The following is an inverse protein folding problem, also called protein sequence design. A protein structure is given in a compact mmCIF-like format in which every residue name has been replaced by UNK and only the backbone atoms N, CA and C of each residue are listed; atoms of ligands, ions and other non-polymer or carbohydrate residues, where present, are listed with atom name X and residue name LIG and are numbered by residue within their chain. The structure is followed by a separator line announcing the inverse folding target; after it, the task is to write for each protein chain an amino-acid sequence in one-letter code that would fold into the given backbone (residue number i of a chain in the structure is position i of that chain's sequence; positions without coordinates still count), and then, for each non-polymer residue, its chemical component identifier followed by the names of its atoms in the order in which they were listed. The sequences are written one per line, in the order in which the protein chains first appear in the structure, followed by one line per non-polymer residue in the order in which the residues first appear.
data_IF_190641256340
#
_entry.id   IF_190641256340
#
_cell.length_a   1.000
_cell.length_b   1.000
_cell.length_c   1.000
_cell.angle_alpha   90.00
_cell.angle_beta   90.00
_cell.angle_gamma   90.00
#
_symmetry.space_group_name_H-M   'P 1'
#
loop_
_entity.id
_entity.type
_entity.pdbx_description
1 polymer ?
#
# COMPACT_ATOMS: atom_id res chain seq x y z
N UNK A 1 12.48 24.51 -6.73
CA UNK A 1 10.83 24.05 -5.62
C UNK A 1 9.71 23.65 -6.55
N UNK A 2 9.45 23.89 -8.36
CA UNK A 2 8.15 23.36 -9.02
C UNK A 2 8.47 22.01 -8.88
N UNK A 3 9.12 21.17 -8.88
CA UNK A 3 9.14 19.64 -8.83
C UNK A 3 8.41 18.66 -8.08
N UNK A 4 8.89 19.01 -6.76
CA UNK A 4 7.03 18.34 -5.83
C UNK A 4 5.96 18.60 -6.23
N UNK A 5 5.44 19.67 -7.15
CA UNK A 5 3.95 19.91 -7.14
C UNK A 5 3.18 19.32 -8.83
N UNK A 6 3.95 18.75 -9.36
CA UNK A 6 4.20 18.23 -10.49
C UNK A 6 3.92 16.57 -10.12
N UNK A 7 3.16 16.02 -9.89
CA UNK A 7 3.32 14.50 -9.32
C UNK A 7 2.61 13.32 -10.63
N UNK A 8 3.02 12.86 -11.12
CA UNK A 8 2.29 11.71 -11.69
C UNK A 8 0.70 11.59 -11.59
N UNK A 9 0.00 11.10 -12.58
CA UNK A 9 -1.36 11.73 -12.24
C UNK A 9 -2.14 10.18 -12.27
N UNK A 10 -2.90 9.70 -12.02
CA UNK A 10 -4.09 8.91 -12.64
C UNK A 10 -4.42 8.76 -14.16
N UNK A 11 -4.11 8.14 -14.93
CA UNK A 11 -5.16 7.48 -16.32
C UNK A 11 -6.43 8.04 -16.04
N UNK A 12 -6.91 9.27 -16.95
CA UNK A 12 -8.73 9.62 -16.72
C UNK A 12 -9.39 8.53 -16.56
N UNK A 13 -9.06 7.52 -17.65
CA UNK A 13 -10.51 6.25 -17.50
C UNK A 13 -10.50 5.21 -15.88
N UNK A 14 -9.33 4.73 -15.58
CA UNK A 14 -9.33 4.41 -14.20
C UNK A 14 -9.58 5.12 -13.18
N UNK A 15 -9.08 6.66 -13.05
CA UNK A 15 -9.75 7.29 -12.23
C UNK A 15 -10.88 7.79 -11.81
N UNK A 16 -11.97 7.78 -12.87
CA UNK A 16 -13.31 7.60 -13.12
C UNK A 16 -14.06 6.65 -12.93
N UNK A 17 -13.13 5.33 -13.47
CA UNK A 17 -14.10 4.34 -13.00
C UNK A 17 -14.29 3.48 -11.70
N UNK A 18 -12.90 3.73 -10.50
CA UNK A 18 -12.77 4.41 -9.69
C UNK A 18 -13.95 4.78 -8.68
N UNK A 19 -14.29 5.56 -9.19
CA UNK A 19 -15.46 7.18 -8.73
C UNK A 19 -16.94 6.54 -9.03
N UNK A 20 -16.80 5.57 -10.54
CA UNK A 20 -18.36 4.99 -10.53
C UNK A 20 -18.98 3.81 -10.13
N UNK A 21 -17.65 3.31 -9.46
CA UNK A 21 -18.56 2.08 -9.02
C UNK A 21 -19.32 2.11 -7.56
N UNK A 22 -20.47 0.78 -8.38
CA UNK A 22 -21.47 0.75 -7.27
C UNK A 22 -20.93 -0.60 -6.10
N UNK A 23 -19.96 -0.83 -6.05
CA UNK A 23 -19.03 -1.66 -5.02
C UNK A 23 -18.55 -1.02 -3.63
N UNK A 24 -18.11 -0.08 -4.16
CA UNK A 24 -17.10 0.93 -3.32
C UNK A 24 -17.42 2.46 -2.87
N UNK A 25 -17.00 2.66 -1.79
CA UNK A 25 -17.44 4.48 -1.19
C UNK A 25 -16.04 4.84 -1.23
N UNK A 26 -15.62 6.06 -1.73
CA UNK A 26 -14.29 6.54 -1.91
C UNK A 26 -14.64 7.93 -1.20
N UNK A 27 -13.92 8.18 0.14
CA UNK A 27 -14.13 9.46 0.97
C UNK A 27 -12.78 9.92 0.71
N UNK A 28 -12.20 11.45 0.59
CA UNK A 28 -11.13 12.28 0.62
C UNK A 28 -11.17 12.85 2.04
N UNK A 29 -9.83 12.77 2.86
CA UNK A 29 -9.77 13.75 3.48
C UNK A 29 -7.99 14.05 3.26
N UNK A 30 -7.61 15.49 4.46
CA UNK A 30 -6.66 16.39 4.12
C UNK A 30 -5.31 15.14 3.86
N UNK A 31 -5.65 14.02 4.93
CA UNK A 31 -4.59 13.13 5.23
C UNK A 31 -4.47 11.64 3.98
N UNK A 32 -5.79 11.64 3.54
CA UNK A 32 -5.69 9.81 2.46
C UNK A 32 -6.83 9.88 1.67
N UNK A 33 -7.06 9.01 1.16
CA UNK A 33 -8.48 8.43 0.35
C UNK A 33 -8.36 7.46 0.87
N UNK A 34 -9.95 7.18 1.52
CA UNK A 34 -10.09 6.31 2.14
C UNK A 34 -11.26 5.24 1.31
N UNK A 35 -11.38 4.14 1.03
CA UNK A 35 -12.20 3.42 0.04
C UNK A 35 -12.46 1.95 0.86
N UNK A 36 -13.77 2.27 1.01
CA UNK A 36 -14.64 1.26 1.86
C UNK A 36 -15.81 0.65 0.69
N UNK A 37 -16.29 -0.85 1.48
CA UNK A 37 -17.15 -1.39 0.36
C UNK A 37 -18.57 -0.84 0.82
N UNK A 38 -19.08 -0.62 -0.15
CA UNK A 38 -20.63 -0.49 -0.21
C UNK A 38 -22.17 -1.66 0.85
N UNK A 39 -20.94 -2.61 0.62
CA UNK A 39 -22.07 -4.07 1.38
C UNK A 39 -21.12 -4.48 2.36
N UNK A 40 -21.34 -4.70 3.49
CA UNK A 40 -20.31 -6.01 4.49
C UNK A 40 -20.45 -7.36 4.43
N UNK A 41 -19.77 -7.86 5.34
CA UNK A 41 -20.03 -9.86 4.94
C UNK A 41 -19.19 -10.29 3.87
N UNK A 42 -17.78 -9.34 3.72
CA UNK A 42 -16.55 -10.15 2.95
C UNK A 42 -15.11 -10.60 4.29
N UNK A 43 -14.99 -11.75 3.52
CA UNK A 43 -13.87 -12.16 4.29
C UNK A 43 -12.73 -11.57 4.53
N UNK A 44 -12.27 -9.92 4.09
CA UNK A 44 -11.96 -8.75 4.82
C UNK A 44 -12.22 -8.09 5.70
N UNK A 45 -13.59 -8.28 5.71
CA UNK A 45 -14.52 -7.13 7.26
C UNK A 45 -13.66 -7.32 7.98
N UNK A 46 -13.64 -6.00 8.67
CA UNK A 46 -12.69 -5.81 9.82
C UNK A 46 -11.11 -5.67 9.40
N UNK A 47 -10.73 -6.00 8.23
CA UNK A 47 -8.98 -5.43 7.92
C UNK A 47 -9.25 -4.47 7.18
N UNK A 48 -7.81 -3.76 7.41
CA UNK A 48 -7.70 -2.35 6.98
C UNK A 48 -6.14 -3.02 5.74
N UNK A 49 -6.04 -1.93 4.99
CA UNK A 49 -4.67 -1.74 4.39
C UNK A 49 -4.58 -0.14 4.31
N UNK A 50 -3.53 -0.05 5.30
CA UNK A 50 -3.03 1.27 4.74
C UNK A 50 -1.65 1.12 3.76
N UNK A 51 -2.01 2.08 2.35
CA UNK A 51 -1.15 1.81 1.32
C UNK A 51 -0.50 3.36 1.35
N UNK A 52 0.94 3.44 1.10
CA UNK A 52 1.99 4.36 0.42
C UNK A 52 2.01 3.97 -0.91
N UNK A 53 1.92 5.36 -1.47
CA UNK A 53 1.63 5.37 -2.81
C UNK A 53 3.25 5.71 -2.69
N UNK A 54 4.28 5.66 -4.04
CA UNK A 54 5.75 6.29 -4.52
C UNK A 54 6.12 7.17 -4.41
N UNK A 55 7.11 8.01 -4.61
CA UNK A 55 7.66 9.03 -4.55
C UNK A 55 6.85 9.58 -6.10
N UNK A 56 6.53 10.55 -5.76
CA UNK A 56 6.11 11.90 -6.56
C UNK A 56 4.53 11.21 -7.90
N UNK A 57 3.80 10.24 -6.72
CA UNK A 57 2.74 9.54 -7.89
C UNK A 57 1.50 10.46 -6.73
N UNK A 58 0.52 10.46 -7.30
CA UNK A 58 -0.63 10.98 -6.22
C UNK A 58 -1.59 9.90 -6.01
N UNK A 59 -1.75 10.30 -4.80
CA UNK A 59 -2.73 9.29 -4.19
C UNK A 59 -3.57 8.56 -4.98
N UNK A 60 -4.62 9.79 -5.75
CA UNK A 60 -5.50 8.93 -6.59
C UNK A 60 -5.04 8.14 -7.36
N UNK A 61 -3.97 7.90 -8.39
CA UNK A 61 -3.51 6.88 -9.24
C UNK A 61 -3.91 5.50 -8.82
N UNK A 62 -3.42 5.17 -7.47
CA UNK A 62 -3.89 3.85 -6.90
C UNK A 62 -5.14 3.65 -6.40
N UNK A 63 -6.48 4.87 -6.84
CA UNK A 63 -7.92 4.21 -6.57
C UNK A 63 -8.02 2.71 -7.00
N UNK A 64 -8.37 3.21 -8.48
CA UNK A 64 -8.55 2.16 -9.05
C UNK A 64 -7.98 0.86 -9.03
N UNK A 65 -6.27 0.91 -8.79
CA UNK A 65 -5.62 0.02 -8.68
C UNK A 65 -6.35 -1.17 -7.14
N UNK A 66 -6.48 -0.12 -6.04
CA UNK A 66 -6.67 -1.28 -4.55
C UNK A 66 -7.98 -0.71 -4.50
N UNK A 67 -9.05 -0.68 -5.65
CA UNK A 67 -10.81 -0.63 -5.69
C UNK A 67 -10.91 -2.26 -5.71
N UNK A 68 -10.18 -2.90 -6.53
CA UNK A 68 -10.73 -4.36 -6.73
C UNK A 68 -10.89 -5.21 -5.42
N UNK A 69 -9.61 -5.12 -4.55
CA UNK A 69 -9.36 -5.94 -3.02
C UNK A 69 -10.51 -5.15 -2.45
N UNK A 70 -10.86 -4.26 -2.08
CA UNK A 70 -11.87 -3.54 -1.41
C UNK A 70 -13.73 -4.33 -1.96
N UNK A 71 -13.65 -4.16 -3.33
CA UNK A 71 -14.89 -4.65 -3.98
C UNK A 71 -15.26 -6.49 -3.63
N UNK A 72 -14.02 -7.02 -3.64
CA UNK A 72 -13.95 -8.48 -3.35
C UNK A 72 -13.97 -9.31 -2.05
N UNK A 73 -13.39 -8.69 -1.50
CA UNK A 73 -13.07 -8.96 -0.19
C UNK A 73 -13.92 -8.47 1.14
N UNK A 74 -14.49 -7.14 0.87
CA UNK A 74 -14.94 -6.04 1.77
C UNK A 74 -13.76 -5.50 3.15
N UNK A 75 -12.27 -5.67 2.47
CA UNK A 75 -11.23 -5.13 3.13
C UNK A 75 -11.41 -3.30 2.64
N UNK A 76 -11.14 -2.58 3.95
CA UNK A 76 -11.29 -0.96 3.58
C UNK A 76 -9.46 -0.80 3.57
N UNK A 77 -9.33 0.61 2.65
CA UNK A 77 -8.10 0.29 2.17
C UNK A 77 -7.80 2.03 2.33
N UNK A 78 -6.86 2.61 3.03
CA UNK A 78 -6.58 4.08 3.26
C UNK A 78 -5.10 4.29 2.87
N UNK A 79 -5.25 4.87 1.25
CA UNK A 79 -4.19 5.12 0.46
C UNK A 79 -4.00 6.83 1.29
N UNK A 80 -2.40 7.47 1.58
CA UNK A 80 -2.38 8.25 2.24
C UNK A 80 -1.88 9.07 1.24
N UNK A 81 -1.74 10.21 1.16
CA UNK A 81 -1.49 11.63 1.14
C UNK A 81 0.17 11.53 1.63
N UNK A 82 0.92 11.24 1.27
CA UNK A 82 2.44 11.49 1.97
C UNK A 82 2.79 13.15 1.89
N UNK A 83 3.44 13.48 2.84
CA UNK A 83 3.92 15.07 2.92
C UNK A 83 4.65 15.65 1.45
N UNK A 84 4.25 16.24 0.24
CA UNK A 84 4.72 16.58 -0.94
C UNK A 84 5.18 15.52 -1.92
N UNK A 85 3.77 14.47 -2.04
CA UNK A 85 4.21 13.62 -2.44
C UNK A 85 5.43 12.60 -2.50
N UNK A 86 6.31 12.30 -1.52
CA UNK A 86 7.88 12.37 -0.98
C UNK A 86 7.44 11.41 0.29
N UNK A 87 7.28 9.90 -0.15
CA UNK A 87 7.29 8.56 1.01
C UNK A 87 8.34 9.07 2.06
N UNK A 88 9.80 9.16 1.97
CA UNK A 88 10.70 9.54 2.43
C UNK A 88 10.79 11.35 3.41
N UNK A 89 9.76 11.96 3.34
CA UNK A 89 9.65 13.12 4.00
C UNK A 89 8.56 13.23 5.00
N UNK A 90 7.22 11.72 4.95
CA UNK A 90 6.12 11.63 5.63
C UNK A 90 6.78 11.01 7.15
N UNK A 91 6.77 11.89 8.41
CA UNK A 91 7.05 12.02 9.44
C UNK A 91 6.18 11.72 10.57
N UNK A 92 4.62 11.51 9.98
CA UNK A 92 3.75 11.04 10.22
C UNK A 92 3.51 9.66 10.96
N UNK A 93 3.80 9.05 12.05
CA UNK A 93 3.37 7.41 12.55
C UNK A 93 1.82 7.05 11.38
N UNK A 94 2.40 5.30 11.54
CA UNK A 94 1.10 4.83 11.04
C UNK A 94 -0.76 4.93 11.58
N UNK A 95 -0.83 5.92 12.82
CA UNK A 95 -1.81 5.92 13.42
C UNK A 95 -2.38 7.11 13.06
N UNK A 96 -1.43 7.84 12.60
CA UNK A 96 -2.57 8.77 11.94
C UNK A 96 -2.96 8.84 10.74
N UNK A 97 -2.88 7.84 9.87
CA UNK A 97 -3.88 7.15 8.99
C UNK A 97 -4.94 5.81 9.36
N UNK A 98 -4.11 5.00 10.31
CA UNK A 98 -5.89 4.00 11.20
C UNK A 98 -6.38 4.85 11.51
N UNK A 99 -6.26 5.85 12.08
CA UNK A 99 -7.42 6.82 12.55
C UNK A 99 -8.29 7.36 11.41
N UNK A 100 -8.16 7.00 9.84
CA UNK A 100 -9.17 7.47 9.32
C UNK A 100 -10.02 6.26 8.99
N UNK A 101 -9.97 5.11 9.59
CA UNK A 101 -11.34 3.85 10.01
C UNK A 101 -10.95 3.25 11.18
N UNK A 102 -11.38 3.89 12.03
CA UNK A 102 -11.65 3.45 13.80
C UNK A 102 -12.34 2.16 13.66
N UNK A 103 -12.93 1.84 12.59
CA UNK A 103 -13.42 0.78 12.91
C UNK A 103 -13.03 -0.72 12.71
N UNK A 104 -11.61 -0.45 12.14
CA UNK A 104 -10.73 -1.54 11.98
C UNK A 104 -9.67 -1.93 13.11
N UNK A 105 -10.32 -3.06 13.44
CA UNK A 105 -9.13 -3.74 14.21
C UNK A 105 -7.84 -4.18 14.22
N UNK A 106 -7.65 -4.67 12.73
CA UNK A 106 -6.31 -5.61 12.43
C UNK A 106 -5.98 -4.70 10.61
N UNK A 107 -4.23 -4.97 10.61
CA UNK A 107 -3.56 -3.56 9.48
C UNK A 107 -2.88 -4.70 8.94
N UNK A 108 -3.10 -4.65 7.07
CA UNK A 108 -1.62 -4.78 6.63
C UNK A 108 -1.42 -3.30 6.66
N UNK A 109 -0.62 -3.14 6.07
CA UNK A 109 0.91 -1.94 5.73
C UNK A 109 1.24 -2.16 4.25
N UNK A 110 1.10 -1.13 3.15
CA UNK A 110 1.74 -1.52 2.18
C UNK A 110 2.27 -0.23 1.31
N UNK A 111 3.27 -0.55 0.46
CA UNK A 111 3.43 0.75 -0.73
C UNK A 111 3.81 -0.28 -1.60
N UNK A 112 4.05 1.01 -2.94
CA UNK A 112 4.70 0.97 -4.02
C UNK A 112 6.37 1.66 -4.08
N UNK A 113 7.56 0.74 -4.63
CA UNK A 113 8.47 0.95 -4.84
C UNK A 113 9.02 1.69 -3.36
N UNK A 114 9.28 2.71 -3.07
CA UNK A 114 9.90 3.88 -2.34
C UNK A 114 8.57 3.85 -1.14
N UNK A 115 7.83 3.72 -1.61
CA UNK A 115 6.55 3.62 -0.33
C UNK A 115 6.63 2.48 0.45
N UNK A 116 6.98 1.52 -0.34
CA UNK A 116 6.94 0.29 0.39
C UNK A 116 7.99 0.32 1.37
N UNK A 117 9.22 0.81 1.10
CA UNK A 117 10.04 0.53 2.49
C UNK A 117 9.84 1.35 3.61
N UNK A 118 9.26 2.67 3.64
CA UNK A 118 7.76 3.23 4.52
C UNK A 118 6.71 2.27 5.56
N UNK A 119 6.41 1.87 4.10
CA UNK A 119 5.65 0.62 4.99
C UNK A 119 6.50 -0.51 6.06
N UNK A 120 7.62 -0.71 5.37
CA UNK A 120 8.29 -1.85 6.28
C UNK A 120 8.97 -1.11 7.57
N UNK A 121 9.27 -0.02 7.30
CA UNK A 121 9.52 0.74 8.65
C UNK A 121 8.17 1.15 9.62
N UNK A 122 6.81 1.16 8.99
CA UNK A 122 5.82 1.21 10.10
C UNK A 122 5.44 -0.24 10.51
N UNK A 123 5.79 -1.04 9.69
CA UNK A 123 5.77 -2.43 10.05
C UNK A 123 6.60 -2.76 10.97
N UNK A 124 7.87 -2.45 11.26
CA UNK A 124 9.39 -2.58 12.17
C UNK A 124 8.56 -1.92 13.65
N UNK A 125 8.25 -0.48 13.62
CA UNK A 125 7.77 -0.12 14.52
C UNK A 125 6.43 -0.76 15.40
N UNK A 126 5.47 -1.31 14.73
CA UNK A 126 4.27 -1.81 15.14
C UNK A 126 4.79 -3.35 15.93
N UNK A 127 5.67 -3.51 15.12
CA UNK A 127 6.14 -4.91 16.19
C UNK A 127 7.17 -4.80 17.36
N UNK A 128 7.57 -3.41 17.74
CA UNK A 128 8.40 -3.44 18.52
C UNK A 128 7.76 -3.32 20.23
N UNK A 129 8.28 -4.14 21.36
CA UNK A 129 7.59 -3.85 22.69
C UNK A 129 7.65 -2.69 23.56
N UNK A 130 8.27 -1.55 22.89
CA UNK A 130 8.38 -0.17 23.19
C UNK A 130 7.47 1.06 23.07
N UNK A 131 6.21 0.93 22.85
CA UNK A 131 5.59 1.57 22.40
C UNK A 131 4.75 1.98 23.47
N UNK A 132 4.77 3.39 23.77
CA UNK A 132 3.52 4.06 24.64
C UNK A 132 2.57 3.97 24.72
N UNK A 133 1.50 3.61 23.64
CA UNK A 133 0.82 3.56 23.36
C UNK A 133 0.12 2.48 22.42
N UNK A 134 -1.03 1.90 22.61
CA UNK A 134 -1.84 0.37 22.00
C UNK A 134 -1.24 0.84 20.02
N UNK A 135 -0.27 0.59 19.84
CA UNK A 135 0.47 0.41 18.50
C UNK A 135 -0.83 -0.27 17.58
N UNK A 136 -1.41 0.13 16.09
CA UNK A 136 -1.78 -0.60 15.41
C UNK A 136 -1.51 -2.25 15.60
N UNK A 137 -2.42 -3.04 15.25
CA UNK A 137 -2.36 -4.13 15.24
C UNK A 137 -2.09 -4.39 13.76
N UNK A 138 -0.65 -4.21 13.03
CA UNK A 138 -0.19 -4.80 11.89
C UNK A 138 -0.05 -6.61 11.69
N UNK A 139 -0.60 -6.75 11.14
CA UNK A 139 -0.66 -8.30 10.89
C UNK A 139 0.01 -9.01 9.49
N UNK A 140 0.34 -8.03 8.30
CA UNK A 140 0.80 -8.48 7.07
C UNK A 140 1.66 -6.97 6.36
N UNK A 141 2.28 -7.57 5.20
CA UNK A 141 2.80 -6.19 4.59
C UNK A 141 2.71 -6.78 2.96
N UNK A 142 2.37 -5.28 2.35
CA UNK A 142 1.91 -6.02 1.05
C UNK A 142 3.30 -4.78 0.39
N UNK A 143 3.88 -5.43 -0.35
CA UNK A 143 5.30 -4.74 -1.37
C UNK A 143 4.45 -4.99 -2.66
N UNK A 144 4.71 -3.69 -3.28
CA UNK A 144 4.20 -3.84 -4.85
C UNK A 144 5.53 -3.26 -5.54
N UNK A 145 6.47 -4.12 -6.38
CA UNK A 145 7.60 -3.38 -6.73
C UNK A 145 8.63 -2.41 -5.75
N UNK A 146 8.66 -3.38 -4.84
CA UNK A 146 9.16 -3.05 -3.16
C UNK A 146 10.13 -3.67 -3.04
N UNK A 147 10.78 -3.13 -1.71
CA UNK A 147 11.63 -4.47 -0.68
C UNK A 147 11.98 -3.59 0.61
N UNK A 148 12.11 -4.12 1.69
CA UNK A 148 12.38 -3.13 3.00
C UNK A 148 14.28 -3.16 3.01
N UNK A 149 14.30 -1.94 3.79
CA UNK A 149 15.73 -1.78 3.67
C UNK A 149 16.21 -2.60 5.50
N UNK A 150 15.08 -2.58 6.58
CA UNK A 150 14.88 -2.79 7.65
C UNK A 150 14.61 -4.34 8.07
N UNK A 151 15.70 -4.62 8.81
CA UNK A 151 15.28 -6.28 9.12
C UNK A 151 13.98 -6.65 9.56
N UNK A 152 13.16 -7.49 8.71
CA UNK A 152 12.06 -8.16 9.56
C UNK A 152 12.08 -9.39 9.46
N UNK A 153 12.94 -10.13 9.47
CA UNK A 153 13.35 -11.30 9.36
C UNK A 153 12.48 -12.40 10.35
N UNK A 154 12.64 -11.79 11.85
CA UNK A 154 12.10 -12.30 12.66
C UNK A 154 10.81 -11.99 12.94
N UNK A 155 9.68 -11.25 12.36
CA UNK A 155 8.75 -10.77 12.48
C UNK A 155 7.56 -12.09 12.26
N UNK A 156 6.67 -11.93 12.79
CA UNK A 156 5.57 -12.90 12.49
C UNK A 156 4.70 -12.73 11.00
N UNK A 157 5.05 -11.45 10.35
CA UNK A 157 3.92 -11.22 8.92
C UNK A 157 3.91 -11.90 8.38
N UNK A 158 2.64 -11.67 7.89
CA UNK A 158 2.27 -12.31 6.82
C UNK A 158 3.04 -11.25 5.36
N UNK A 159 3.74 -11.54 4.46
CA UNK A 159 4.29 -10.86 3.14
C UNK A 159 3.96 -11.16 1.95
N UNK A 160 3.00 -10.57 1.33
CA UNK A 160 2.51 -10.66 0.21
C UNK A 160 3.96 -9.46 -1.02
N UNK A 161 4.36 -9.95 -1.71
CA UNK A 161 5.36 -8.92 -2.50
C UNK A 161 4.74 -9.01 -4.36
N UNK A 162 4.79 -8.10 -4.95
CA UNK A 162 4.52 -8.45 -5.95
C UNK A 162 5.40 -7.63 -7.23
N UNK A 163 6.04 -8.24 -7.97
CA UNK A 163 7.42 -7.93 -8.62
C UNK A 163 7.03 -8.06 -10.01
N UNK A 164 7.26 -6.97 -10.74
CA UNK A 164 7.15 -6.62 -12.13
C UNK A 164 8.43 -7.06 -12.46
N UNK A 165 8.18 -8.03 -13.73
CA UNK A 165 9.33 -9.02 -14.30
C UNK A 165 10.02 -7.94 -14.90
N UNK A 166 9.58 -6.91 -15.84
CA UNK A 166 10.30 -6.06 -16.36
C UNK A 166 10.81 -4.74 -16.03
N UNK A 167 10.54 -4.58 -14.19
CA UNK A 167 11.15 -3.28 -13.70
C UNK A 167 12.67 -3.22 -13.72
N UNK A 168 13.06 -1.75 -14.10
CA UNK A 168 14.57 -1.74 -14.44
C UNK A 168 14.87 -0.45 -13.27
N UNK A 169 13.86 -0.27 -12.30
CA UNK A 169 14.00 0.94 -11.49
C UNK A 169 14.23 -0.01 -9.95
N UNK A 170 13.10 -1.03 -10.15
CA UNK A 170 13.51 -1.75 -8.52
C UNK A 170 13.61 -3.07 -9.26
N UNK A 171 14.85 -3.59 -9.49
CA UNK A 171 14.56 -4.51 -10.52
C UNK A 171 14.17 -5.94 -9.50
N UNK A 172 13.61 -7.11 -10.44
CA UNK A 172 13.34 -8.44 -9.52
C UNK A 172 14.79 -8.99 -8.62
N UNK A 173 15.97 -8.70 -9.38
CA UNK A 173 16.88 -8.94 -8.85
C UNK A 173 17.77 -8.45 -7.30
N UNK A 174 17.11 -6.42 -7.43
CA UNK A 174 17.43 -5.74 -6.23
C UNK A 174 16.27 -6.35 -5.04
N UNK A 175 15.35 -7.01 -5.64
CA UNK A 175 14.18 -7.15 -4.85
C UNK A 175 14.78 -8.70 -3.83
N UNK A 176 14.99 -9.72 -4.76
CA UNK A 176 15.23 -10.95 -4.33
C UNK A 176 17.01 -10.64 -3.78
N UNK A 177 17.48 -9.92 -3.93
CA UNK A 177 18.47 -9.98 -2.89
C UNK A 177 18.34 -9.11 -1.75
N UNK A 178 17.11 -8.66 -1.88
CA UNK A 178 16.76 -8.20 -0.08
C UNK A 178 15.78 -9.40 0.36
N UNK A 179 14.96 -10.53 0.10
CA UNK A 179 14.23 -11.62 1.10
C UNK A 179 14.60 -11.74 1.95
N UNK A 180 16.07 -12.16 2.35
CA UNK A 180 16.67 -12.51 3.57
C UNK A 180 16.39 -11.26 4.68
N UNK A 181 15.51 -10.13 4.28
CA UNK A 181 15.30 -8.96 5.39
C UNK A 181 13.63 -9.45 5.69
N UNK A 182 13.14 -10.55 5.10
CA UNK A 182 11.78 -10.64 5.60
C UNK A 182 11.48 -12.17 6.25
N UNK A 183 10.42 -12.58 6.71
CA UNK A 183 10.30 -14.11 7.09
C UNK A 183 10.38 -14.70 6.31
N UNK A 184 11.13 -15.85 6.02
CA UNK A 184 11.03 -16.70 5.15
C UNK A 184 10.14 -17.84 4.79
N UNK A 185 9.34 -18.06 5.64
CA UNK A 185 8.37 -19.23 5.57
C UNK A 185 6.95 -18.16 5.14
N UNK A 186 6.86 -17.17 4.92
CA UNK A 186 5.58 -16.25 4.88
C UNK A 186 5.79 -15.06 3.93
N UNK A 187 6.54 -14.97 2.87
CA UNK A 187 7.27 -14.25 1.40
C UNK A 187 6.58 -14.84 0.53
N UNK A 188 5.79 -14.29 -0.47
CA UNK A 188 5.01 -14.61 -1.44
C UNK A 188 5.05 -13.74 -2.72
N UNK A 189 6.22 -14.30 -3.11
CA UNK A 189 6.65 -13.44 -4.68
C UNK A 189 5.54 -13.55 -5.71
N UNK A 190 4.85 -13.03 -6.06
CA UNK A 190 3.92 -12.76 -7.21
C UNK A 190 4.25 -12.26 -8.22
N UNK A 191 5.11 -12.98 -9.56
CA UNK A 191 5.41 -12.19 -10.86
C UNK A 191 4.64 -11.81 -11.51
N UNK A 192 4.49 -10.56 -11.68
CA UNK A 192 3.65 -10.13 -12.98
C UNK A 192 4.13 -10.01 -14.18
N UNK A 193 3.77 -11.13 -15.19
CA UNK A 193 4.00 -10.43 -16.48
C UNK A 193 2.95 -10.37 -16.84
N UNK A 194 3.22 -9.29 -17.99
CA UNK A 194 2.92 -7.97 -18.70
C UNK A 194 1.54 -8.43 -19.06
N UNK A 195 0.51 -8.26 -19.11
CA UNK A 195 -0.87 -7.89 -19.78
C UNK A 195 -0.45 -7.57 -21.22
N UNK A 196 -1.25 -8.15 -22.41
CA UNK A 196 -1.19 -7.70 -23.97
C UNK A 196 -0.92 -6.74 -23.99
N UNK A 197 -0.42 -5.57 -24.02
CA UNK A 197 -0.78 -4.11 -24.72
C UNK A 197 -1.18 -4.88 -25.75
N UNK A 198 -2.79 -4.53 -26.23
CA UNK A 198 -3.55 -4.29 -27.50
C UNK A 198 -3.30 -2.87 -27.82
N UNK A 199 -2.25 -2.49 -27.97
CA UNK A 199 -1.72 -0.80 -29.01
C UNK A 199 -2.67 -1.48 -30.32
N UNK A 200 -3.87 -1.31 -30.61
CA UNK A 200 -4.47 -1.29 -32.19
C UNK A 200 -4.13 -0.46 -32.61
N UNK A 201 -3.27 -0.45 -34.32
CA UNK A 201 -2.35 0.94 -34.96
C UNK A 201 -4.20 1.54 -35.71
#
# INVERSE_FOLDING_TARGET
MLYAFTPYRADADPFLAAWRSNAIEITGTDRAFVIRPTIGGGEGEGIGLVFVPSARVESSAYLYKLSGIVATTGTTVVIIRPALNLPALESRALEAFTAEAPEIGRWIVGGHSSGGTLACEWALAAGSEHGVHAAPDVAGLLLLGSHCASDLSTSTLAVTSLVASNDRIRTPKDIAERANLLPDDRWRPLWWCSFPARVSR
#
